data_IF_460008047307
#
_entry.id   IF_460008047307
#
_cell.length_a   1.000
_cell.length_b   1.000
_cell.length_c   1.000
_cell.angle_alpha   90.00
_cell.angle_beta   90.00
_cell.angle_gamma   90.00
#
_symmetry.space_group_name_H-M   'P 1'
#
loop_
_entity.id
_entity.type
_entity.pdbx_description
1 polymer ?
#
# COMPACT_ATOMS: atom_id res chain seq x y z
N UNK A 1 -1.12 -20.50 -3.31
CA UNK A 1 -0.83 -20.35 -4.23
C UNK A 1 0.60 -20.71 -4.97
N UNK A 2 0.09 -20.80 -6.72
CA UNK A 2 1.45 -21.50 -7.86
C UNK A 2 1.50 -20.52 -8.57
N UNK A 3 2.72 -20.07 -8.61
CA UNK A 3 3.66 -19.51 -10.30
C UNK A 3 4.14 -20.76 -10.70
N UNK A 4 4.01 -20.97 -12.04
CA UNK A 4 4.73 -22.64 -12.42
C UNK A 4 5.69 -23.05 -11.70
N UNK A 5 5.64 -23.75 -10.98
CA UNK A 5 6.24 -24.20 -9.77
C UNK A 5 5.79 -24.97 -8.44
N UNK A 6 6.45 -25.43 -7.43
CA UNK A 6 6.02 -25.59 -6.58
C UNK A 6 5.11 -24.31 -5.25
N UNK A 7 4.19 -24.92 -4.54
CA UNK A 7 3.34 -23.86 -3.75
C UNK A 7 4.51 -23.05 -3.07
N UNK A 8 3.90 -21.52 -3.37
CA UNK A 8 4.51 -20.58 -2.70
C UNK A 8 4.04 -20.33 -1.15
N UNK A 9 2.61 -20.46 -1.06
CA UNK A 9 1.94 -20.47 0.11
C UNK A 9 0.88 -21.47 0.44
N UNK A 10 1.37 -22.72 1.34
CA UNK A 10 0.87 -24.25 1.50
C UNK A 10 0.02 -23.92 2.98
N UNK A 11 -1.27 -24.43 3.04
CA UNK A 11 -2.05 -24.39 3.78
C UNK A 11 -1.57 -23.74 5.13
N UNK A 12 -1.40 -21.97 4.75
CA UNK A 12 -1.50 -20.93 5.78
C UNK A 12 -2.67 -20.98 6.59
N UNK A 13 -2.31 -21.02 7.82
CA UNK A 13 -3.40 -20.49 8.55
C UNK A 13 -2.75 -19.49 9.72
N UNK A 14 -3.67 -17.97 9.49
CA UNK A 14 -3.10 -16.94 10.39
C UNK A 14 -4.43 -15.80 10.74
N UNK A 15 -4.22 -15.63 12.30
CA UNK A 15 -5.70 -14.93 12.55
C UNK A 15 -5.25 -13.91 13.41
N UNK A 16 -5.92 -12.68 13.02
CA UNK A 16 -5.12 -12.11 14.32
C UNK A 16 -6.05 -11.08 14.97
N UNK A 17 -5.98 -10.78 16.11
CA UNK A 17 -7.20 -9.39 16.19
C UNK A 17 -6.79 -8.23 15.67
N UNK A 18 -7.69 -6.95 16.30
CA UNK A 18 -6.83 -5.45 15.91
C UNK A 18 -5.34 -5.22 16.41
N UNK A 19 -4.52 -5.17 14.84
CA UNK A 19 -3.40 -4.91 15.44
C UNK A 19 -3.07 -3.27 14.85
N UNK A 20 -2.10 -2.45 15.47
CA UNK A 20 -1.30 -1.39 15.06
C UNK A 20 -0.61 -1.52 13.99
N UNK A 21 0.11 -2.94 14.06
CA UNK A 21 1.26 -3.38 13.00
C UNK A 21 1.36 -4.80 12.75
N UNK A 22 1.45 -5.59 11.76
CA UNK A 22 1.47 -6.41 11.46
C UNK A 22 2.84 -6.79 11.45
N UNK A 23 3.94 -7.33 11.24
CA UNK A 23 4.97 -7.92 10.46
C UNK A 23 5.45 -9.71 9.98
N UNK A 24 5.74 -9.37 8.99
CA UNK A 24 6.09 -10.60 8.39
C UNK A 24 7.21 -11.20 8.32
N UNK A 25 7.68 -11.52 8.95
CA UNK A 25 9.26 -12.00 8.90
C UNK A 25 9.64 -13.23 8.74
N UNK A 26 10.86 -13.92 7.80
CA UNK A 26 11.15 -15.06 7.02
C UNK A 26 11.86 -15.08 5.89
N UNK A 27 12.66 -16.11 5.70
CA UNK A 27 13.94 -16.48 4.79
C UNK A 27 13.18 -15.73 3.07
N UNK A 28 14.33 -16.01 2.67
CA UNK A 28 13.69 -14.56 0.84
C UNK A 28 12.99 -15.90 0.27
N UNK A 29 12.49 -15.63 -1.00
CA UNK A 29 11.00 -16.57 -1.20
C UNK A 29 10.16 -17.43 -0.03
N UNK A 30 10.36 -17.12 1.35
CA UNK A 30 9.03 -17.40 2.02
C UNK A 30 8.06 -17.46 1.85
N UNK A 31 7.31 -16.67 0.84
CA UNK A 31 6.10 -16.35 0.42
C UNK A 31 5.27 -15.02 1.09
N UNK A 32 6.51 -14.23 2.01
CA UNK A 32 5.64 -13.11 2.57
C UNK A 32 5.14 -12.23 1.34
N UNK A 33 5.99 -12.25 0.43
CA UNK A 33 5.04 -10.93 -0.51
C UNK A 33 3.96 -11.43 -1.09
N UNK A 34 3.97 -12.61 -1.55
CA UNK A 34 2.94 -13.29 -2.06
C UNK A 34 1.70 -13.04 -1.14
N UNK A 35 2.09 -12.83 0.26
CA UNK A 35 0.94 -13.17 1.50
C UNK A 35 0.59 -11.83 1.42
N UNK A 36 1.51 -10.73 1.55
CA UNK A 36 0.60 -9.02 1.38
C UNK A 36 0.31 -8.63 -0.21
N UNK A 37 0.33 -9.47 -1.19
CA UNK A 37 0.02 -8.95 -2.44
C UNK A 37 -1.26 -9.66 -2.33
N UNK A 38 -1.85 -10.59 -1.76
CA UNK A 38 -3.13 -11.26 -1.84
C UNK A 38 -4.14 -10.36 -0.33
N UNK A 39 -3.33 -10.17 0.72
CA UNK A 39 -3.81 -9.10 1.67
C UNK A 39 -4.30 -7.62 1.07
N UNK A 40 -3.09 -6.78 -0.02
CA UNK A 40 -3.47 -6.20 -0.55
C UNK A 40 -4.87 -6.06 -2.06
N UNK A 41 -5.41 -7.35 -1.78
CA UNK A 41 -5.94 -7.57 -3.05
C UNK A 41 -5.32 -7.76 -4.37
N UNK A 42 -4.67 -7.72 -4.56
CA UNK A 42 -3.70 -7.91 -6.12
C UNK A 42 -3.41 -9.09 -6.06
N UNK A 43 -3.92 -9.98 -5.64
CA UNK A 43 -3.44 -11.68 -5.67
C UNK A 43 -4.37 -12.43 -5.36
N UNK A 44 -5.01 -13.04 -6.06
CA UNK A 44 -5.78 -14.07 -5.69
C UNK A 44 -5.76 -15.49 -5.03
N UNK A 45 -6.22 -15.91 -4.05
CA UNK A 45 -5.92 -17.33 -3.15
C UNK A 45 -6.39 -18.08 -4.48
N UNK A 46 -5.54 -18.97 -4.71
CA UNK A 46 -6.24 -20.76 -5.40
C UNK A 46 -7.42 -21.48 -4.89
N UNK A 47 -6.92 -21.60 -3.48
CA UNK A 47 -8.12 -22.16 -2.07
C UNK A 47 -7.94 -21.45 -1.12
N UNK A 48 -8.97 -21.09 -0.45
CA UNK A 48 -8.96 -20.55 1.41
C UNK A 48 -9.71 -19.46 1.13
N UNK A 49 -9.92 -18.72 1.64
CA UNK A 49 -10.59 -17.10 2.12
C UNK A 49 -9.55 -16.44 2.96
N UNK A 50 -9.98 -15.23 2.93
CA UNK A 50 -9.18 -13.61 3.21
C UNK A 50 -10.52 -13.38 3.73
N UNK A 51 -10.17 -12.55 4.96
CA UNK A 51 -11.12 -11.78 5.37
C UNK A 51 -9.73 -10.41 6.24
N UNK A 52 -10.45 -9.50 6.00
CA UNK A 52 -9.43 -7.74 6.38
C UNK A 52 -10.85 -7.31 7.25
N UNK A 53 -10.64 -6.96 8.43
CA UNK A 53 -11.60 -6.50 9.15
C UNK A 53 -12.50 -6.92 9.67
N UNK A 54 -12.94 -8.45 9.75
CA UNK A 54 -13.99 -9.16 9.53
C UNK A 54 -14.71 -9.15 8.27
N UNK A 55 -14.21 -8.30 7.25
CA UNK A 55 -14.72 -8.49 5.80
C UNK A 55 -14.03 -9.46 4.97
N UNK A 56 -15.10 -10.15 4.09
CA UNK A 56 -14.27 -10.83 3.04
C UNK A 56 -13.66 -10.11 2.20
N UNK A 57 -12.83 -10.97 1.51
CA UNK A 57 -12.54 -10.04 0.02
C UNK A 57 -13.71 -10.19 -0.63
N UNK A 58 -13.75 -9.44 -1.86
CA UNK A 58 -14.45 -9.81 -2.85
C UNK A 58 -14.08 -10.27 -3.88
N UNK A 59 -14.95 -11.03 -4.54
CA UNK A 59 -14.38 -12.31 -5.75
C UNK A 59 -14.73 -11.57 -6.89
N UNK A 60 -15.34 -10.30 -7.02
CA UNK A 60 -15.32 -9.47 -8.33
C UNK A 60 -14.35 -8.48 -8.55
N UNK A 61 -14.12 -8.04 -9.88
CA UNK A 61 -13.10 -7.09 -9.80
C UNK A 61 -13.85 -5.54 -9.42
N UNK A 62 -14.99 -5.10 -9.36
CA UNK A 62 -15.99 -3.95 -9.26
C UNK A 62 -15.41 -4.03 -7.82
N UNK A 63 -15.65 -5.04 -7.06
CA UNK A 63 -15.03 -5.48 -5.38
C UNK A 63 -13.94 -4.78 -4.91
N UNK A 64 -12.99 -5.62 -5.41
CA UNK A 64 -11.86 -5.27 -5.45
C UNK A 64 -11.12 -3.98 -5.67
N UNK A 65 -12.40 -2.97 -6.81
CA UNK A 65 -11.73 -1.91 -6.97
C UNK A 65 -12.12 -1.03 -5.62
N UNK A 66 -13.12 -1.55 -4.94
CA UNK A 66 -13.68 -0.83 -3.48
C UNK A 66 -13.28 -0.83 -2.29
N UNK A 67 -12.12 -2.21 -2.24
CA UNK A 67 -11.54 -2.77 -1.26
C UNK A 67 -10.43 -2.30 -1.29
N UNK A 68 -9.67 -1.86 -3.21
CA UNK A 68 -8.11 -1.70 -2.75
C UNK A 68 -7.92 0.13 -2.65
N UNK A 69 -9.50 0.78 -2.08
CA UNK A 69 -9.76 1.94 -2.11
C UNK A 69 -9.48 2.18 -0.19
N UNK A 70 -9.89 1.21 0.08
CA UNK A 70 -9.65 1.08 1.95
C UNK A 70 -8.39 0.28 2.28
N UNK A 71 -7.16 0.20 1.61
CA UNK A 71 -5.73 -0.35 1.72
C UNK A 71 -4.81 0.04 0.26
N UNK A 72 -3.88 0.80 1.17
CA UNK A 72 -2.60 1.49 0.88
C UNK A 72 -1.27 0.31 0.91
N UNK A 73 -0.84 0.71 -0.23
CA UNK A 73 -0.06 -0.89 -0.28
C UNK A 73 1.99 0.14 -0.62
N UNK A 74 2.47 -0.12 -0.11
CA UNK A 74 3.77 0.24 0.17
C UNK A 74 4.80 -0.39 -0.20
N UNK A 75 5.40 -0.31 -1.79
CA UNK A 75 6.44 -1.35 -2.15
C UNK A 75 7.94 -0.92 -1.90
N UNK A 76 8.60 -1.87 -2.13
CA UNK A 76 10.36 -1.89 -1.68
C UNK A 76 11.04 -1.11 -2.78
N UNK A 77 10.05 -0.66 -4.24
CA UNK A 77 10.70 -0.19 -5.24
C UNK A 77 9.97 0.93 -5.47
N UNK A 78 10.52 1.90 -6.14
CA UNK A 78 10.17 3.21 -6.26
C UNK A 78 9.08 3.53 -7.20
N UNK A 79 7.74 2.78 -7.21
CA UNK A 79 6.86 2.86 -8.23
C UNK A 79 6.01 4.41 -8.54
N UNK A 80 6.88 5.52 -8.10
CA UNK A 80 6.53 6.84 -8.46
C UNK A 80 6.65 7.05 -9.86
N UNK A 81 5.35 7.75 -10.12
CA UNK A 81 5.25 8.37 -12.03
C UNK A 81 6.19 9.31 -11.43
N UNK A 82 7.11 8.82 -12.60
CA UNK A 82 8.70 9.60 -13.09
C UNK A 82 8.36 11.03 -13.78
N UNK A 83 7.09 10.97 -13.96
CA UNK A 83 6.72 12.31 -15.21
C UNK A 83 5.79 13.64 -14.11
N UNK A 84 5.90 13.00 -13.02
CA UNK A 84 5.32 13.63 -11.86
C UNK A 84 6.31 14.07 -10.71
N UNK A 85 6.29 15.38 -10.11
CA UNK A 85 6.77 15.61 -9.22
C UNK A 85 6.53 14.86 -7.66
N UNK A 86 7.03 14.65 -6.66
CA UNK A 86 6.23 13.88 -5.74
C UNK A 86 5.23 14.75 -4.83
N UNK A 87 4.53 16.38 -5.26
CA UNK A 87 3.83 17.00 -4.54
C UNK A 87 2.62 15.93 -5.59
N UNK A 88 2.69 15.95 -7.13
CA UNK A 88 1.76 15.51 -7.69
C UNK A 88 1.49 13.85 -7.84
N UNK A 89 2.31 13.09 -7.51
CA UNK A 89 2.46 11.65 -6.80
C UNK A 89 1.93 11.43 -5.88
N UNK A 90 1.96 12.27 -4.33
CA UNK A 90 1.29 12.37 -3.43
C UNK A 90 -0.28 13.29 -3.43
N UNK A 91 -0.28 13.22 -4.09
CA UNK A 91 -1.81 14.13 -5.10
C UNK A 91 -2.74 13.25 -5.19
N UNK A 92 -2.07 12.56 -6.28
CA UNK A 92 -2.81 11.61 -7.16
C UNK A 92 -3.81 10.64 -6.65
N UNK A 93 -3.36 9.99 -5.86
CA UNK A 93 -4.24 8.61 -5.38
C UNK A 93 -5.79 10.18 -4.60
N UNK A 94 -5.72 11.08 -3.55
CA UNK A 94 -6.28 11.57 -2.71
C UNK A 94 -7.21 12.13 -4.02
N UNK A 95 -6.74 12.50 -5.18
CA UNK A 95 -7.83 13.28 -6.17
C UNK A 95 -8.76 11.84 -7.09
N UNK A 96 -7.53 11.16 -7.71
CA UNK A 96 -7.99 10.22 -8.45
C UNK A 96 -8.78 9.01 -7.94
N UNK A 97 -8.29 8.69 -7.20
CA UNK A 97 -9.20 7.58 -5.89
C UNK A 97 -10.00 7.87 -5.32
N UNK A 98 -9.77 8.83 -3.80
CA UNK A 98 -10.80 9.27 -3.08
C UNK A 98 -11.32 10.17 -3.45
N UNK A 99 -11.19 10.92 -4.80
CA UNK A 99 -12.13 12.26 -5.57
C UNK A 99 -12.44 13.53 -4.61
N UNK A 100 -11.32 13.70 -4.17
CA UNK A 100 -11.10 14.61 -3.26
C UNK A 100 -11.10 16.11 -4.33
N UNK A 101 -11.09 17.29 -4.02
CA UNK A 101 -10.60 18.55 -4.93
C UNK A 101 -9.14 18.72 -4.45
N UNK A 102 -8.51 19.13 -5.60
CA UNK A 102 -7.29 19.50 -5.50
C UNK A 102 -6.99 20.51 -4.07
N UNK A 103 -7.98 21.39 -4.31
CA UNK A 103 -7.90 21.95 -2.68
C UNK A 103 -8.23 21.60 -1.76
N UNK A 104 -8.71 20.69 -1.78
CA UNK A 104 -9.23 19.45 -0.63
C UNK A 104 -7.70 18.73 0.09
N UNK A 105 -7.36 18.50 -1.35
CA UNK A 105 -6.19 17.31 -0.90
C UNK A 105 -4.86 18.47 -1.04
N UNK A 106 -4.75 19.48 -0.83
CA UNK A 106 -3.42 20.40 -0.44
C UNK A 106 -3.14 20.90 0.62
N UNK A 107 -4.29 21.02 1.57
CA UNK A 107 -4.16 21.11 3.20
C UNK A 107 -3.78 19.96 3.60
N UNK A 108 -3.90 19.09 3.67
CA UNK A 108 -3.21 18.00 4.59
C UNK A 108 -1.84 17.77 4.04
N UNK A 109 -1.36 17.26 3.26
CA UNK A 109 -0.26 17.51 2.41
C UNK A 109 0.62 18.78 2.69
N UNK A 110 0.20 19.42 2.72
CA UNK A 110 1.17 20.93 3.04
C UNK A 110 1.13 20.92 4.39
N UNK A 111 0.51 20.62 5.21
CA UNK A 111 0.82 20.48 7.03
C UNK A 111 1.79 19.02 6.64
N UNK A 112 1.94 18.13 5.85
CA UNK A 112 2.80 17.12 6.20
C UNK A 112 4.17 17.24 5.52
N UNK A 113 4.09 18.23 4.45
CA UNK A 113 5.59 18.26 3.76
C UNK A 113 6.83 19.45 4.38
N UNK A 114 5.49 20.14 5.69
CA UNK A 114 6.22 20.88 6.60
C UNK A 114 6.96 20.05 7.56
N UNK A 115 6.05 19.17 8.07
CA UNK A 115 6.61 18.37 9.30
C UNK A 115 7.71 17.39 9.00
N UNK A 116 7.59 16.67 7.77
CA UNK A 116 8.85 15.76 7.42
C UNK A 116 10.17 16.38 6.61
N UNK A 117 10.03 17.79 6.34
CA UNK A 117 11.27 18.63 6.09
C UNK A 117 11.59 17.75 4.48
N UNK A 118 10.14 16.79 3.71
CA UNK A 118 10.81 16.30 2.22
C UNK A 118 11.06 17.65 1.65
N UNK A 119 11.88 18.15 1.03
CA UNK A 119 12.22 18.68 0.27
C UNK A 119 10.96 18.76 -1.82
N UNK A 120 10.37 19.53 -2.22
CA UNK A 120 10.33 19.56 -3.22
C UNK A 120 10.71 18.77 -4.44
N UNK A 121 11.02 17.41 -4.52
CA UNK A 121 11.78 17.13 -5.96
C UNK A 121 11.25 17.67 -7.03
N UNK A 122 12.46 17.73 -7.85
CA UNK A 122 12.37 18.47 -8.74
C UNK A 122 12.04 17.89 -9.92
N UNK A 123 11.44 18.29 -10.85
CA UNK A 123 10.39 17.16 -12.00
C UNK A 123 11.31 16.46 -12.84
N UNK A 124 12.94 17.02 -12.76
CA UNK A 124 14.15 16.76 -13.66
C UNK A 124 15.19 15.50 -13.19
N UNK A 125 14.49 15.23 -11.48
CA UNK A 125 15.38 14.53 -10.97
C UNK A 125 14.68 12.94 -11.15
N UNK A 126 15.46 11.56 -11.45
CA UNK A 126 14.77 10.10 -11.08
C UNK A 126 14.61 10.59 -9.23
N UNK A 127 13.28 10.33 -8.96
CA UNK A 127 12.94 10.25 -7.11
C UNK A 127 14.29 9.65 -6.47
N UNK A 128 14.46 10.62 -5.65
CA UNK A 128 15.27 10.04 -4.84
C UNK A 128 14.81 8.51 -4.46
N UNK A 129 16.04 7.60 -4.22
CA UNK A 129 16.54 6.25 -3.51
C UNK A 129 15.58 6.33 -2.48
N UNK A 130 14.53 6.49 -1.62
CA UNK A 130 13.45 6.13 -0.79
C UNK A 130 12.21 7.10 -0.92
N UNK A 131 11.14 6.08 -0.26
CA UNK A 131 10.16 6.54 -0.18
C UNK A 131 10.44 5.72 1.79
N UNK A 132 10.74 7.13 2.80
CA UNK A 132 11.29 6.69 3.53
C UNK A 132 9.86 6.35 4.32
N UNK A 133 10.31 6.00 6.02
CA UNK A 133 9.10 5.60 6.61
C UNK A 133 8.12 6.97 6.76
N UNK A 134 8.75 8.10 6.86
CA UNK A 134 7.64 9.50 6.61
C UNK A 134 7.43 9.38 5.83
N UNK A 135 6.75 9.06 4.56
CA UNK A 135 5.95 9.25 3.38
C UNK A 135 4.77 7.89 3.50
N UNK A 136 5.08 6.86 4.14
CA UNK A 136 4.01 5.87 4.93
C UNK A 136 3.27 6.51 5.58
N UNK A 137 3.81 7.55 6.62
CA UNK A 137 2.92 7.98 7.50
C UNK A 137 2.08 9.37 6.81
N UNK A 138 2.70 10.01 6.06
CA UNK A 138 1.46 10.83 5.55
C UNK A 138 0.21 9.77 5.14
N UNK A 139 0.04 8.99 3.81
CA UNK A 139 -0.89 8.01 3.63
C UNK A 139 -1.58 8.04 4.73
N UNK A 140 -1.37 7.27 5.93
CA UNK A 140 -1.88 7.06 7.09
C UNK A 140 -2.76 8.43 6.99
N UNK A 141 -1.89 9.39 7.53
CA UNK A 141 -2.80 10.45 7.97
C UNK A 141 -3.94 11.00 7.18
N UNK A 142 -3.35 11.02 6.36
CA UNK A 142 -4.32 12.05 5.17
C UNK A 142 -5.57 11.72 5.06
N UNK A 143 -5.55 10.14 4.74
CA UNK A 143 -6.43 9.04 4.38
C UNK A 143 -6.55 7.81 5.78
N UNK A 144 -7.28 8.98 6.70
CA UNK A 144 -7.66 8.26 8.37
C UNK A 144 -8.37 6.33 8.30
N UNK A 145 -9.11 6.45 6.74
CA UNK A 145 -9.99 5.23 6.13
C UNK A 145 -9.01 4.15 5.60
N UNK A 146 -7.85 4.39 5.66
CA UNK A 146 -6.86 3.76 4.30
C UNK A 146 -6.02 2.81 5.08
N UNK A 147 -5.63 1.37 5.85
CA UNK A 147 -5.26 0.59 6.31
C UNK A 147 -3.89 0.70 5.18
N UNK A 148 -2.25 0.84 5.86
CA UNK A 148 -1.40 0.62 5.38
C UNK A 148 -0.75 -1.18 5.44
N UNK A 149 -0.16 -1.43 4.36
CA UNK A 149 0.51 -2.67 4.62
C UNK A 149 1.78 -2.51 3.51
N UNK A 150 2.96 -2.92 4.22
CA UNK A 150 4.34 -2.27 4.19
C UNK A 150 5.22 -3.78 3.65
N UNK A 151 5.98 -3.90 3.11
CA UNK A 151 6.91 -4.59 2.94
C UNK A 151 8.43 -4.41 3.52
N UNK A 152 8.56 -5.17 4.72
CA UNK A 152 10.50 -4.85 5.67
C UNK A 152 10.52 -6.25 4.85
N UNK A 153 11.88 -6.01 4.18
CA UNK A 153 13.01 -6.76 4.33
C UNK A 153 13.89 -6.24 5.14
N UNK A 154 14.93 -7.04 5.84
CA UNK A 154 16.24 -7.09 6.09
C UNK A 154 17.18 -6.51 5.21
#
# INVERSE_FOLDING_TARGET
>A
MRFDGPPVLDRLALQTGAVQALVLVGPSGGGKTTLLRILAGLDRPVAGSVAFDGVPLPADEVGLRGYRRTVGTVFQAYNLFPHLSAQENLLLPLVRVHGLSEVEAREPLSAWVLQTRILPIPRKHPPPQGIDQDTRKMFCDTIPHVRFISFLHR
#
